data_IF_304069437865
#
_entry.id   IF_304069437865
#
_cell.length_a   1.000
_cell.length_b   1.000
_cell.length_c   1.000
_cell.angle_alpha   90.00
_cell.angle_beta   90.00
_cell.angle_gamma   90.00
#
_symmetry.space_group_name_H-M   'P 1'
#
loop_
_entity.id
_entity.type
_entity.pdbx_description
1 polymer ?
#
# COMPACT_ATOMS: atom_id res chain seq x y z
N UNK A 1 -0.08 -6.32 -12.78
CA UNK A 1 0.27 -7.42 -11.48
C UNK A 1 0.41 -8.46 -12.85
N UNK A 2 -0.35 -9.44 -13.09
CA UNK A 2 0.11 -11.08 -14.01
C UNK A 2 1.09 -10.31 -15.61
N UNK A 3 -0.06 -9.53 -15.69
CA UNK A 3 0.68 -8.81 -17.16
C UNK A 3 2.53 -8.55 -17.40
N UNK A 4 2.52 -7.56 -16.17
CA UNK A 4 4.09 -7.52 -15.27
C UNK A 4 4.94 -8.94 -14.90
N UNK A 5 4.37 -9.77 -14.31
CA UNK A 5 5.02 -10.80 -13.80
C UNK A 5 5.14 -11.76 -15.55
N UNK A 6 4.39 -11.51 -16.15
CA UNK A 6 4.74 -12.87 -17.29
C UNK A 6 5.60 -11.93 -18.16
N UNK A 7 5.88 -10.44 -18.54
CA UNK A 7 6.70 -9.75 -19.31
C UNK A 7 7.89 -9.75 -18.49
N UNK A 8 8.06 -9.61 -17.05
CA UNK A 8 9.27 -9.91 -16.54
C UNK A 8 10.23 -11.44 -16.91
N UNK A 9 9.34 -12.22 -16.97
CA UNK A 9 9.37 -14.10 -17.30
C UNK A 9 10.15 -14.18 -18.86
N UNK A 10 9.89 -13.26 -19.34
CA UNK A 10 10.03 -13.35 -20.89
C UNK A 10 11.42 -12.36 -21.13
N UNK A 11 11.35 -10.92 -20.18
CA UNK A 11 12.73 -10.71 -20.54
C UNK A 11 13.73 -11.63 -20.09
N UNK A 12 13.11 -12.14 -18.66
CA UNK A 12 14.40 -13.11 -18.11
C UNK A 12 15.20 -14.32 -19.12
N UNK A 13 13.96 -14.88 -19.92
CA UNK A 13 14.54 -16.02 -21.12
C UNK A 13 14.64 -15.08 -22.16
N UNK A 14 14.94 -14.22 -22.68
CA UNK A 14 15.70 -13.25 -23.50
C UNK A 14 17.19 -13.28 -23.12
N UNK A 15 17.18 -12.51 -22.18
CA UNK A 15 18.42 -12.67 -21.36
C UNK A 15 19.34 -13.81 -21.37
N UNK A 16 18.64 -14.83 -21.06
CA UNK A 16 19.36 -16.34 -21.32
C UNK A 16 19.70 -16.86 -22.92
N UNK A 17 18.72 -16.54 -23.87
CA UNK A 17 18.45 -16.85 -25.08
C UNK A 17 19.58 -15.56 -26.22
N UNK A 18 20.09 -14.47 -25.25
CA UNK A 18 20.65 -13.45 -25.86
C UNK A 18 21.13 -13.06 -25.20
N UNK A 19 22.62 -13.37 -25.21
CA UNK A 19 23.30 -13.10 -24.23
C UNK A 19 24.13 -11.25 -24.48
N UNK A 20 23.97 -11.55 -25.80
CA UNK A 20 24.61 -10.07 -26.42
C UNK A 20 23.94 -8.70 -25.63
N UNK A 21 22.46 -9.22 -25.91
CA UNK A 21 21.09 -8.25 -25.12
C UNK A 21 21.14 -8.24 -23.66
N UNK A 22 22.21 -8.49 -22.96
CA UNK A 22 22.10 -8.56 -21.57
C UNK A 22 21.54 -6.98 -20.90
N UNK A 23 22.77 -6.16 -21.34
CA UNK A 23 22.40 -5.24 -20.75
C UNK A 23 20.93 -4.12 -21.14
N UNK A 24 20.56 -4.52 -22.39
CA UNK A 24 19.72 -4.09 -22.79
C UNK A 24 18.26 -4.46 -22.13
N UNK A 25 18.49 -5.70 -21.92
CA UNK A 25 17.31 -6.26 -21.51
C UNK A 25 16.85 -5.55 -20.08
N UNK A 26 18.48 -5.39 -18.83
CA UNK A 26 18.32 -5.17 -18.06
C UNK A 26 17.20 -3.67 -17.74
N UNK A 27 18.23 -3.20 -18.62
CA UNK A 27 17.85 -1.36 -18.61
C UNK A 27 15.86 -1.65 -19.17
N UNK A 28 15.48 -2.26 -19.84
CA UNK A 28 14.14 -2.35 -20.17
C UNK A 28 13.18 -3.31 -19.06
N UNK A 29 14.12 -3.73 -18.00
CA UNK A 29 13.19 -4.63 -16.93
C UNK A 29 13.21 -3.07 -15.81
N UNK A 30 14.30 -2.19 -15.47
CA UNK A 30 14.11 -1.50 -14.76
C UNK A 30 13.34 -0.17 -15.53
N UNK A 31 12.84 -0.05 -16.83
CA UNK A 31 11.96 0.74 -17.11
C UNK A 31 10.62 -0.09 -16.85
N UNK A 32 10.04 -0.78 -17.07
CA UNK A 32 9.40 -1.37 -16.82
C UNK A 32 8.13 -1.22 -15.68
N UNK A 33 9.21 -1.42 -14.58
CA UNK A 33 9.13 -1.45 -13.29
C UNK A 33 8.89 -0.44 -12.30
N UNK A 34 9.69 0.22 -13.01
CA UNK A 34 9.57 2.18 -13.07
C UNK A 34 8.06 2.60 -13.10
N UNK A 35 7.86 2.25 -14.22
CA UNK A 35 6.63 2.33 -15.00
C UNK A 35 5.05 1.79 -14.57
N UNK A 36 5.49 0.54 -14.46
CA UNK A 36 4.31 -0.21 -13.30
C UNK A 36 4.05 0.36 -11.58
N UNK A 37 4.97 1.08 -11.11
CA UNK A 37 4.96 1.30 -9.91
C UNK A 37 4.56 2.47 -10.18
N UNK A 38 4.43 3.99 -11.20
CA UNK A 38 4.71 4.95 -10.83
C UNK A 38 2.85 5.11 -11.80
N UNK A 39 2.64 4.19 -12.59
CA UNK A 39 1.10 3.73 -12.65
C UNK A 39 0.62 3.32 -11.98
N UNK A 40 0.72 2.82 -11.39
CA UNK A 40 0.16 2.25 -10.02
C UNK A 40 -0.42 2.96 -9.33
N UNK A 41 0.90 4.34 -8.81
CA UNK A 41 0.25 5.11 -8.09
C UNK A 41 -0.41 6.42 -8.16
N UNK A 42 0.02 6.34 -9.61
CA UNK A 42 -1.26 7.68 -10.57
C UNK A 42 -3.01 7.22 -10.21
N UNK A 43 -2.93 6.01 -10.53
CA UNK A 43 -4.35 5.50 -10.23
C UNK A 43 -4.85 5.08 -9.19
N UNK A 44 -4.11 4.90 -7.68
CA UNK A 44 -4.57 4.79 -6.79
C UNK A 44 -4.65 5.49 -5.86
N UNK A 45 -3.08 6.68 -5.59
CA UNK A 45 -3.45 7.75 -4.43
C UNK A 45 -3.17 8.76 -5.28
N UNK A 46 -2.91 8.97 -6.46
CA UNK A 46 -3.66 9.77 -7.51
C UNK A 46 -5.06 10.12 -8.08
N UNK A 47 -5.83 9.39 -7.90
CA UNK A 47 -6.87 8.97 -8.00
C UNK A 47 -7.41 8.93 -9.60
N UNK A 48 -6.53 8.12 -10.00
CA UNK A 48 -6.34 8.45 -11.23
C UNK A 48 -7.47 7.17 -11.99
N UNK A 49 -7.61 5.97 -11.46
CA UNK A 49 -8.50 5.69 -11.68
C UNK A 49 -10.10 5.64 -11.67
N UNK A 50 -10.05 7.14 -11.13
CA UNK A 50 -11.83 7.66 -10.89
C UNK A 50 -11.76 7.95 -12.48
N UNK A 51 -10.94 8.79 -13.14
CA UNK A 51 -11.20 9.06 -14.22
C UNK A 51 -11.16 8.11 -15.41
N UNK A 52 -9.94 7.44 -15.32
CA UNK A 52 -9.64 6.34 -16.48
C UNK A 52 -10.59 5.06 -16.64
N UNK A 53 -11.30 4.33 -15.07
CA UNK A 53 -11.78 3.80 -15.07
C UNK A 53 -13.36 4.07 -14.69
N UNK A 54 -13.47 4.72 -14.48
CA UNK A 54 -15.31 4.89 -13.94
C UNK A 54 -15.29 5.17 -12.65
N UNK A 55 -14.32 4.29 -11.58
CA UNK A 55 -14.62 4.52 -10.07
C UNK A 55 -14.72 5.56 -9.57
N UNK A 56 -16.05 5.12 -8.38
CA UNK A 56 -16.86 6.51 -8.01
C UNK A 56 -15.80 7.26 -7.09
N UNK A 57 -15.04 6.34 -6.53
CA UNK A 57 -13.58 6.30 -5.39
C UNK A 57 -12.52 5.42 -5.64
N UNK A 58 -11.80 5.79 -4.79
CA UNK A 58 -10.49 4.21 -4.57
C UNK A 58 -10.68 3.98 -2.76
N UNK A 59 -11.04 3.26 -2.56
CA UNK A 59 -11.83 2.45 -1.20
C UNK A 59 -10.67 1.86 -1.02
N UNK A 60 -10.71 1.87 0.85
CA UNK A 60 -9.32 0.80 1.33
C UNK A 60 -9.50 -0.40 0.79
N UNK A 61 -10.18 -1.03 0.38
CA UNK A 61 -10.02 -2.57 -0.37
C UNK A 61 -8.97 -2.41 -1.78
N UNK A 62 -9.27 -0.91 -2.70
CA UNK A 62 -8.29 -0.73 -3.73
C UNK A 62 -7.03 -0.38 -3.34
N UNK A 63 -7.02 0.34 -1.99
CA UNK A 63 -5.54 0.46 -1.43
C UNK A 63 -4.69 -0.39 -0.76
N UNK A 64 -5.98 -1.73 0.01
CA UNK A 64 -4.97 -3.01 0.15
C UNK A 64 -4.60 -3.85 -1.02
N UNK A 65 -5.02 -3.83 -2.21
CA UNK A 65 -4.55 -4.80 -2.94
C UNK A 65 -3.79 -3.81 -4.09
N UNK A 66 -3.40 -3.01 -3.92
CA UNK A 66 -2.09 -2.14 -4.29
C UNK A 66 -1.24 -2.26 -3.54
N UNK A 67 -1.39 -1.93 -2.44
CA UNK A 67 -0.19 -2.49 -1.56
C UNK A 67 0.23 -4.00 -1.71
N UNK A 68 -0.58 -4.87 -2.11
CA UNK A 68 -0.17 -6.60 -1.99
C UNK A 68 0.60 -6.22 -3.21
N UNK A 69 0.11 -5.81 -4.23
CA UNK A 69 0.81 -6.13 -5.72
C UNK A 69 2.68 -5.32 -5.49
N UNK A 70 2.00 -3.86 -5.38
CA UNK A 70 3.67 -3.61 -5.20
C UNK A 70 4.24 -4.34 -3.83
N UNK A 71 3.80 -4.84 -2.71
CA UNK A 71 4.80 -5.52 -2.06
C UNK A 71 5.55 -7.26 -2.49
N UNK A 72 4.49 -7.57 -3.45
CA UNK A 72 4.63 -8.60 -4.28
C UNK A 72 5.85 -8.89 -5.69
N UNK A 73 5.80 -7.30 -5.81
CA UNK A 73 6.59 -7.15 -7.45
C UNK A 73 8.60 -7.05 -6.64
N UNK A 74 7.91 -6.16 -5.60
CA UNK A 74 9.22 -5.70 -4.55
C UNK A 74 10.31 -6.86 -4.02
N UNK A 75 9.27 -8.14 -4.02
CA UNK A 75 10.01 -9.36 -2.84
C UNK A 75 10.35 -10.25 -4.35
N UNK A 76 9.91 -9.71 -5.81
CA UNK A 76 10.36 -10.86 -6.25
C UNK A 76 11.58 -10.33 -7.45
N UNK A 77 11.70 -8.54 -6.98
CA UNK A 77 13.25 -7.76 -8.09
C UNK A 77 14.27 -8.66 -7.51
N UNK A 78 14.87 -9.25 -6.15
CA UNK A 78 15.99 -9.57 -5.84
C UNK A 78 15.98 -10.91 -6.83
N UNK A 79 15.22 -11.81 -7.30
CA UNK A 79 15.20 -12.35 -8.03
C UNK A 79 15.67 -12.70 -9.13
N UNK A 80 14.95 -11.69 -9.74
CA UNK A 80 14.86 -11.01 -11.20
C UNK A 80 15.85 -10.68 -11.23
N UNK A 81 16.77 -9.41 -10.18
CA UNK A 81 18.03 -9.05 -10.48
C UNK A 81 19.44 -10.03 -10.37
N UNK A 82 19.42 -11.08 -9.70
CA UNK A 82 20.16 -12.27 -9.61
C UNK A 82 20.04 -13.15 -11.02
N UNK A 83 19.30 -13.50 -11.65
CA UNK A 83 19.20 -14.30 -12.83
C UNK A 83 19.44 -13.05 -13.96
N UNK A 84 18.97 -11.76 -13.77
CA UNK A 84 19.80 -11.21 -15.38
C UNK A 84 21.18 -10.83 -14.99
N UNK A 85 21.38 -10.78 -13.98
CA UNK A 85 23.07 -9.78 -13.81
C UNK A 85 24.02 -10.92 -14.16
N UNK A 86 23.78 -12.51 -14.39
CA UNK A 86 24.16 -13.28 -14.46
C UNK A 86 25.56 -13.20 -16.24
N UNK A 87 25.33 -12.81 -16.32
CA UNK A 87 26.07 -12.46 -18.15
C UNK A 87 26.48 -11.02 -18.06
N UNK A 88 26.10 -10.11 -17.04
CA UNK A 88 26.36 -8.75 -17.90
C UNK A 88 28.03 -8.39 -17.44
N UNK A 89 28.77 -7.63 -17.97
CA UNK A 89 30.38 -7.45 -17.94
C UNK A 89 30.43 -6.42 -16.72
N UNK A 90 30.88 -6.82 -15.62
CA UNK A 90 31.31 -6.14 -14.42
C UNK A 90 31.44 -4.77 -14.49
N UNK A 91 32.08 -4.70 -15.65
CA UNK A 91 32.11 -3.00 -16.06
C UNK A 91 30.65 -2.06 -16.57
N UNK A 92 29.99 -2.91 -16.85
CA UNK A 92 28.17 -2.18 -16.86
C UNK A 92 27.49 -2.25 -15.84
N UNK A 93 27.98 -3.58 -14.39
CA UNK A 93 27.20 -3.84 -13.51
C UNK A 93 27.18 -2.69 -12.67
N UNK A 94 27.79 -2.05 -12.00
CA UNK A 94 27.22 -0.97 -10.93
C UNK A 94 26.45 0.14 -11.14
N UNK A 95 26.36 0.39 -12.78
CA UNK A 95 25.71 1.38 -13.31
C UNK A 95 23.90 0.67 -12.90
N UNK A 96 23.94 -0.51 -13.43
CA UNK A 96 22.82 -1.25 -13.86
C UNK A 96 22.27 -1.47 -12.13
N UNK A 97 23.23 -2.05 -11.16
CA UNK A 97 22.38 -2.37 -9.47
C UNK A 97 21.87 -1.27 -9.52
N UNK A 98 23.10 0.15 -9.01
CA UNK A 98 22.33 1.04 -8.59
C UNK A 98 21.08 1.54 -8.98
N UNK A 99 20.72 1.65 -10.31
CA UNK A 99 19.40 2.06 -10.39
C UNK A 99 18.17 1.06 -10.42
N UNK A 100 18.84 -0.50 -10.32
CA UNK A 100 17.49 -1.32 -9.64
C UNK A 100 17.15 -1.45 -8.21
N UNK A 101 18.44 -1.32 -7.47
CA UNK A 101 18.48 -0.85 -6.21
C UNK A 101 17.58 0.46 -5.83
N UNK A 102 17.61 1.30 -6.38
CA UNK A 102 16.91 2.96 -6.44
C UNK A 102 15.88 2.10 -6.75
N UNK A 103 15.16 1.69 -7.68
CA UNK A 103 13.49 1.13 -7.98
C UNK A 103 13.01 0.46 -6.63
N UNK A 104 13.78 -0.36 -6.02
CA UNK A 104 14.06 -1.46 -5.30
C UNK A 104 13.48 -0.95 -3.59
N UNK A 105 14.75 0.25 -3.43
CA UNK A 105 14.24 0.71 -1.67
C UNK A 105 13.73 2.08 -1.63
N UNK A 106 13.77 2.78 -3.02
CA UNK A 106 13.37 4.38 -2.87
C UNK A 106 12.33 4.14 -3.77
N UNK A 107 11.71 3.54 -4.44
CA UNK A 107 10.38 3.52 -5.50
C UNK A 107 9.29 3.35 -5.04
N UNK A 108 9.40 1.29 -4.66
CA UNK A 108 8.61 0.33 -4.27
C UNK A 108 7.82 0.35 -2.75
N UNK A 109 9.00 0.75 -2.21
CA UNK A 109 8.94 0.83 -0.39
C UNK A 109 8.30 2.09 0.18
N UNK A 110 8.33 3.29 -1.04
CA UNK A 110 8.15 4.35 -0.37
C UNK A 110 6.61 4.67 -0.85
N UNK A 111 6.71 3.94 -1.81
CA UNK A 111 4.77 4.10 -2.10
C UNK A 111 4.14 2.82 -1.44
N UNK A 112 4.49 1.60 -0.87
CA UNK A 112 3.69 1.32 -0.32
C UNK A 112 3.67 1.79 1.07
N UNK A 113 4.28 2.17 1.89
CA UNK A 113 4.39 3.34 2.79
C UNK A 113 3.92 3.89 2.96
N UNK A 114 3.88 4.75 1.51
CA UNK A 114 2.27 6.01 1.21
C UNK A 114 1.06 5.64 1.67
N UNK A 115 1.24 4.08 0.63
CA UNK A 115 -0.33 3.79 0.84
C UNK A 115 -0.76 3.36 2.07
N UNK A 116 0.22 2.81 2.53
CA UNK A 116 -0.24 2.33 4.63
C UNK A 116 -0.51 3.49 4.95
N UNK A 117 0.32 4.79 4.61
CA UNK A 117 -0.30 6.11 5.59
C UNK A 117 -1.75 6.56 4.68
N UNK A 118 -1.71 6.56 3.92
CA UNK A 118 -3.53 6.93 3.40
C UNK A 118 -4.72 6.23 3.89
N UNK A 119 -3.88 4.48 4.41
CA UNK A 119 -5.01 3.94 4.53
C UNK A 119 -5.19 4.48 6.27
N UNK A 120 -4.25 4.66 7.01
CA UNK A 120 -4.22 5.60 8.54
C UNK A 120 -4.46 6.56 8.49
N UNK A 121 -4.51 7.45 7.36
CA UNK A 121 -5.35 8.57 7.41
C UNK A 121 -6.78 9.22 7.22
N UNK A 122 -7.65 7.70 6.39
CA UNK A 122 -8.80 7.40 6.13
C UNK A 122 -9.22 7.29 7.30
N UNK A 123 -8.48 6.39 8.54
CA UNK A 123 -8.75 6.37 9.77
C UNK A 123 -9.26 7.52 10.55
N UNK A 124 -7.87 8.51 10.89
CA UNK A 124 -7.77 9.40 11.82
C UNK A 124 -9.12 10.37 10.51
N UNK A 125 -9.59 10.72 9.51
CA UNK A 125 -10.59 11.04 8.66
C UNK A 125 -12.07 10.61 9.16
N UNK A 126 -12.47 9.48 9.52
CA UNK A 126 -13.40 8.73 10.38
C UNK A 126 -14.12 8.85 11.91
N UNK A 127 -12.48 9.60 12.34
CA UNK A 127 -12.70 9.33 13.64
C UNK A 127 -12.96 11.28 13.76
N UNK A 128 -12.11 11.87 13.75
CA UNK A 128 -12.42 13.36 13.85
C UNK A 128 -13.87 13.61 13.42
N UNK A 129 -14.38 12.86 12.49
CA UNK A 129 -15.86 13.17 12.37
C UNK A 129 -16.65 12.54 12.71
N UNK A 130 -16.47 11.34 13.94
CA UNK A 130 -16.93 10.82 15.16
C UNK A 130 -17.06 11.79 15.88
N UNK A 131 -15.80 12.82 16.51
CA UNK A 131 -15.52 13.53 17.35
C UNK A 131 -16.31 14.64 17.25
N UNK A 132 -16.38 15.28 15.93
CA UNK A 132 -17.63 16.12 15.75
C UNK A 132 -18.64 16.07 16.38
N UNK A 133 -19.32 14.83 16.58
CA UNK A 133 -20.83 14.39 17.18
C UNK A 133 -20.71 14.57 18.15
N UNK A 134 -19.47 14.22 19.16
CA UNK A 134 -19.40 13.94 21.00
C UNK A 134 -20.21 15.38 21.31
N UNK A 135 -20.24 16.30 21.03
CA UNK A 135 -20.62 17.24 21.91
C UNK A 135 -22.14 16.71 21.98
N UNK A 136 -23.18 16.87 21.02
CA UNK A 136 -24.56 16.20 21.15
C UNK A 136 -24.79 15.18 22.02
N UNK A 137 -23.63 14.05 22.11
CA UNK A 137 -23.71 12.96 22.92
C UNK A 137 -23.25 13.15 24.05
N UNK A 138 -22.42 14.16 24.44
CA UNK A 138 -22.55 14.75 25.96
C UNK A 138 -23.09 15.29 26.86
N UNK A 139 -24.18 15.68 25.75
CA UNK A 139 -25.41 16.29 26.58
C UNK A 139 -26.57 15.38 26.96
N UNK A 140 -26.28 14.39 26.50
CA UNK A 140 -27.53 13.65 26.74
C UNK A 140 -26.86 12.49 27.67
N UNK A 141 -25.22 12.61 28.08
CA UNK A 141 -24.41 11.96 29.30
C UNK A 141 -25.53 12.15 30.73
N UNK A 142 -25.95 13.38 31.40
CA UNK A 142 -26.51 13.95 32.68
C UNK A 142 -27.88 12.88 32.59
N UNK A 143 -28.42 12.08 31.57
CA UNK A 143 -29.70 11.44 31.60
C UNK A 143 -29.45 10.38 33.23
N UNK A 144 -31.22 10.24 33.26
CA UNK A 144 -31.72 9.06 34.51
C UNK A 144 -31.29 7.43 34.29
N UNK A 145 -30.98 7.31 33.07
CA UNK A 145 -30.21 5.88 32.60
C UNK A 145 -28.83 5.23 32.66
N UNK A 146 -28.22 5.89 33.43
CA UNK A 146 -26.36 5.89 33.58
C UNK A 146 -26.55 4.41 34.74
N UNK A 147 -27.32 3.91 34.59
CA UNK A 147 -27.05 2.05 35.73
C UNK A 147 -26.99 1.68 34.28
N UNK A 148 -26.60 1.76 32.82
CA UNK A 148 -26.67 0.64 31.82
C UNK A 148 -25.17 0.45 32.00
N UNK A 149 -24.74 -1.10 31.74
CA UNK A 149 -22.93 -1.16 31.78
C UNK A 149 -22.70 -1.48 30.54
N UNK A 150 -23.23 -0.47 29.21
CA UNK A 150 -23.15 -0.50 27.91
C UNK A 150 -22.37 0.58 27.53
N UNK A 151 -21.52 0.23 26.91
CA UNK A 151 -20.94 1.52 25.84
C UNK A 151 -21.08 2.34 25.46
N UNK A 152 -20.88 3.41 25.62
CA UNK A 152 -21.37 4.94 24.85
C UNK A 152 -21.74 4.97 23.31
N UNK A 153 -22.96 5.42 22.84
CA UNK A 153 -22.74 5.97 21.46
C UNK A 153 -21.70 6.12 20.58
N UNK A 154 -21.05 6.83 21.15
CA UNK A 154 -19.52 7.33 20.91
C UNK A 154 -18.72 6.26 20.21
N UNK A 155 -18.50 5.30 21.86
CA UNK A 155 -17.53 4.35 21.82
C UNK A 155 -18.12 3.37 20.57
N UNK A 156 -19.40 2.86 20.80
CA UNK A 156 -20.23 1.88 19.79
C UNK A 156 -19.90 2.52 18.08
N UNK A 157 -19.83 3.93 17.79
CA UNK A 157 -19.77 4.44 16.53
C UNK A 157 -18.08 4.26 15.60
N UNK A 158 -17.77 4.76 16.92
CA UNK A 158 -15.78 4.68 17.06
C UNK A 158 -15.41 2.93 16.32
N UNK A 159 -16.05 1.82 17.40
CA UNK A 159 -15.65 0.56 17.32
C UNK A 159 -16.09 0.50 15.91
N UNK A 160 -17.22 0.45 15.58
CA UNK A 160 -17.99 -0.10 14.44
C UNK A 160 -17.11 0.50 13.34
N UNK A 161 -16.36 1.60 13.04
CA UNK A 161 -15.85 2.21 11.89
C UNK A 161 -14.52 1.11 11.92
N UNK A 162 -13.53 1.42 13.03
CA UNK A 162 -12.75 0.25 13.05
C UNK A 162 -12.68 -1.15 12.88
N UNK A 163 -13.64 -1.35 13.31
CA UNK A 163 -13.91 -3.11 13.01
C UNK A 163 -14.63 -3.00 11.29
N UNK A 164 -14.68 -2.40 10.70
CA UNK A 164 -15.67 -2.16 9.28
C UNK A 164 -14.02 -2.08 8.63
N UNK A 165 -12.45 -1.11 8.95
CA UNK A 165 -11.87 -1.03 8.30
C UNK A 165 -11.02 -2.59 8.72
N UNK A 166 -10.86 -2.96 9.52
CA UNK A 166 -9.99 -4.14 10.44
C UNK A 166 -10.55 -5.34 9.31
N UNK A 167 -11.85 -5.42 9.26
CA UNK A 167 -12.60 -6.59 8.44
C UNK A 167 -12.38 -6.61 7.03
N UNK A 168 -11.83 -5.67 6.50
CA UNK A 168 -11.84 -4.93 4.99
C UNK A 168 -10.08 -5.73 4.62
N UNK A 169 -9.20 -5.07 5.89
CA UNK A 169 -7.48 -5.18 5.67
C UNK A 169 -6.85 -6.61 6.03
N UNK A 170 -7.97 -6.74 7.41
CA UNK A 170 -7.47 -8.05 7.54
C UNK A 170 -7.43 -9.71 6.53
N UNK A 171 -8.13 -9.22 5.74
CA UNK A 171 -8.92 -10.31 4.43
C UNK A 171 -7.84 -9.64 3.16
N UNK A 172 -6.86 -9.20 3.35
CA UNK A 172 -6.27 -8.97 2.00
C UNK A 172 -4.24 -8.72 2.61
N UNK A 173 -4.13 -7.87 3.42
CA UNK A 173 -3.03 -7.22 3.80
C UNK A 173 -2.77 -9.07 4.85
N UNK A 174 -0.98 -8.60 5.00
CA UNK A 174 -0.05 -9.53 5.77
C UNK A 174 -0.43 -9.32 6.97
N UNK A 175 0.22 -9.78 8.08
CA UNK A 175 -0.62 -9.93 9.24
C UNK A 175 0.68 -8.36 10.12
N UNK A 176 1.98 -9.04 9.10
CA UNK A 176 2.75 -7.27 9.70
C UNK A 176 2.44 -6.19 9.31
N UNK A 177 1.88 -5.65 8.35
CA UNK A 177 1.46 -4.87 7.73
C UNK A 177 -0.12 -4.18 8.53
N UNK A 178 -0.50 -5.24 8.60
CA UNK A 178 -1.96 -5.03 9.09
C UNK A 178 -2.02 -4.70 10.48
N UNK A 179 -0.84 -5.11 11.53
CA UNK A 179 -0.50 -4.60 13.00
C UNK A 179 -0.08 -3.33 12.90
N UNK A 180 1.31 -3.31 11.54
CA UNK A 180 1.88 -1.67 11.87
C UNK A 180 0.73 -0.54 11.46
N UNK A 181 -0.32 -0.70 10.25
CA UNK A 181 -1.36 0.38 10.70
C UNK A 181 -2.28 0.13 11.51
N UNK A 182 -2.50 -0.50 12.13
CA UNK A 182 -3.61 -0.62 13.43
C UNK A 182 -3.07 0.23 14.44
N UNK A 183 -1.58 -0.13 14.96
CA UNK A 183 -0.85 0.27 15.74
C UNK A 183 -0.79 1.89 15.84
N UNK A 184 -0.73 2.51 14.32
CA UNK A 184 -0.39 3.62 13.98
C UNK A 184 -1.95 4.53 14.38
N UNK A 185 -3.09 3.59 14.07
CA UNK A 185 -4.76 3.66 14.24
C UNK A 185 -5.04 3.88 15.58
N UNK A 186 -4.51 3.19 16.71
CA UNK A 186 -4.42 3.41 18.40
C UNK A 186 -3.73 4.51 18.59
N UNK A 187 -2.73 4.70 18.46
CA UNK A 187 -2.02 5.96 18.62
C UNK A 187 -3.02 7.17 18.73
N UNK A 188 -3.42 7.51 17.00
CA UNK A 188 -3.63 8.38 16.71
C UNK A 188 -5.33 8.83 17.35
N UNK A 189 -5.69 7.56 17.84
CA UNK A 189 -7.08 7.41 18.70
C UNK A 189 -6.67 7.57 20.28
N UNK A 190 -5.83 7.92 20.58
CA UNK A 190 -5.08 7.85 21.77
C UNK A 190 -4.85 9.38 22.19
N UNK A 191 -4.08 9.77 21.35
CA UNK A 191 -4.01 11.16 20.97
C UNK A 191 -5.10 12.16 20.96
N UNK A 192 -6.42 12.10 20.71
CA UNK A 192 -7.13 12.85 20.50
C UNK A 192 -8.32 12.65 21.33
N UNK A 193 -8.00 11.72 21.96
CA UNK A 193 -8.98 11.48 23.16
C UNK A 193 -8.95 11.66 24.63
N UNK A 194 -7.16 11.53 24.38
CA UNK A 194 -6.72 12.13 25.68
C UNK A 194 -6.25 13.29 25.68
#
# INVERSE_FOLDING_TARGET
GLILLKMLSEYVDISKCLPSLSFEVVQRVVEILKHFNTRTCQLVLGAGAMQVSGLKSITSKHLALASQIISFVHSLIPDIRRVLFLKIPEARKHLLMSELDRVTQQDYKVHRDEIHTKLVQIMRERLLANLRKLPQIVESWNGPDDNDSQPSLFAKAVTKEVTYLHRILSQILLEVDLQAIFRQVVQIFHSHIT
#
